data_IF_367209309107
#
_entry.id   IF_367209309107
#
_cell.length_a   1.000
_cell.length_b   1.000
_cell.length_c   1.000
_cell.angle_alpha   90.00
_cell.angle_beta   90.00
_cell.angle_gamma   90.00
#
_symmetry.space_group_name_H-M   'P 1'
#
loop_
_entity.id
_entity.type
_entity.pdbx_description
1 polymer ?
#
# COMPACT_ATOMS: atom_id res chain seq x y z
N UNK A 1 16.12 -23.09 -3.29
CA UNK A 1 16.20 -21.99 -2.84
C UNK A 1 14.82 -21.89 -1.99
N UNK A 2 15.39 -22.10 -0.75
CA UNK A 2 14.16 -21.89 0.73
C UNK A 2 13.46 -20.62 0.31
N UNK A 3 12.16 -21.15 0.09
CA UNK A 3 10.69 -20.06 -0.41
C UNK A 3 10.51 -19.62 1.27
N UNK A 4 10.81 -18.36 1.28
CA UNK A 4 10.20 -17.80 2.90
C UNK A 4 8.82 -17.91 2.50
N UNK A 5 7.98 -18.47 3.61
CA UNK A 5 6.96 -18.34 4.00
C UNK A 5 6.29 -17.05 4.81
N UNK A 6 5.67 -15.91 4.09
CA UNK A 6 4.51 -14.95 4.69
C UNK A 6 4.00 -15.17 5.56
N UNK A 7 4.12 -14.54 6.99
CA UNK A 7 2.82 -15.49 8.10
C UNK A 7 1.48 -13.92 7.60
N UNK A 8 2.70 -13.16 7.39
CA UNK A 8 1.40 -11.74 7.55
C UNK A 8 1.39 -11.03 6.08
N UNK A 9 0.46 -10.82 5.02
CA UNK A 9 0.31 -9.96 4.01
C UNK A 9 -0.72 -8.46 4.71
N UNK A 10 0.25 -7.41 3.96
CA UNK A 10 -0.66 -5.95 3.91
C UNK A 10 -0.98 -5.71 2.86
N UNK A 11 -2.05 -5.74 2.28
CA UNK A 11 -2.62 -4.82 1.19
C UNK A 11 -2.59 -2.93 1.48
N UNK A 12 -1.65 -2.58 0.60
CA UNK A 12 -1.49 -1.22 0.58
C UNK A 12 -1.96 -0.26 -0.40
N UNK A 13 -2.54 0.86 -0.43
CA UNK A 13 -2.59 1.68 -1.23
C UNK A 13 -2.31 3.35 -1.07
N UNK A 14 -2.25 4.29 -1.71
CA UNK A 14 -2.05 5.71 -1.48
C UNK A 14 -3.03 5.91 -2.36
N UNK A 15 -3.61 7.40 -2.02
CA UNK A 15 -4.12 8.35 -2.62
C UNK A 15 -2.99 9.44 -2.87
N UNK A 16 -2.97 10.23 -3.74
CA UNK A 16 -1.87 11.11 -3.95
C UNK A 16 -2.22 12.45 -4.56
N UNK A 17 -1.19 13.94 -4.33
CA UNK A 17 -1.95 14.83 -5.03
C UNK A 17 -1.53 14.82 -6.65
N UNK A 18 -0.84 13.81 -7.21
CA UNK A 18 -0.94 13.70 -8.96
C UNK A 18 0.11 12.46 -8.92
N UNK A 19 0.66 12.80 -10.03
CA UNK A 19 1.36 11.69 -10.63
C UNK A 19 2.98 12.53 -11.25
N UNK A 20 3.76 11.55 -10.95
CA UNK A 20 5.22 12.09 -10.54
C UNK A 20 5.52 12.81 -12.31
N UNK A 21 5.01 13.52 -12.76
CA UNK A 21 5.39 14.15 -14.32
C UNK A 21 5.95 15.43 -14.59
N UNK A 22 7.02 16.02 -14.95
CA UNK A 22 7.09 17.08 -15.23
C UNK A 22 8.33 17.49 -13.99
N UNK A 23 8.42 16.87 -13.75
CA UNK A 23 9.60 17.24 -12.00
C UNK A 23 8.20 17.29 -10.99
N UNK A 24 7.35 17.16 -10.98
CA UNK A 24 6.19 17.09 -9.96
C UNK A 24 6.61 16.22 -8.64
N UNK A 25 6.64 16.65 -7.18
CA UNK A 25 6.91 15.40 -6.42
C UNK A 25 5.67 15.00 -5.81
N UNK A 26 5.44 14.17 -6.22
CA UNK A 26 3.77 13.66 -5.62
C UNK A 26 3.61 13.90 -4.02
N UNK A 27 2.43 13.60 -3.41
CA UNK A 27 2.44 13.73 -1.99
C UNK A 27 1.66 12.34 -1.78
N UNK A 28 1.33 11.84 -0.73
CA UNK A 28 0.29 11.00 -0.42
C UNK A 28 -1.04 11.50 0.60
N UNK A 29 -2.01 11.94 0.04
CA UNK A 29 -2.80 12.14 0.57
C UNK A 29 -4.17 11.21 1.36
N UNK A 30 -3.97 10.13 0.90
CA UNK A 30 -4.72 9.12 1.41
C UNK A 30 -3.52 7.56 1.91
N UNK A 31 -3.38 7.54 3.00
CA UNK A 31 -2.56 6.16 3.71
C UNK A 31 -3.50 4.84 3.90
N UNK A 32 -3.80 3.82 3.39
CA UNK A 32 -4.35 2.65 3.92
C UNK A 32 -3.64 1.04 3.92
N UNK A 33 -3.64 0.37 5.01
CA UNK A 33 -2.75 -0.73 5.53
C UNK A 33 -3.87 -1.48 5.91
N UNK A 34 -4.18 -2.80 5.21
CA UNK A 34 -4.72 -3.43 5.24
C UNK A 34 -3.97 -5.09 5.72
N UNK A 35 -4.00 -5.15 7.00
CA UNK A 35 -2.65 -6.67 7.47
C UNK A 35 -3.83 -7.96 7.89
N UNK A 36 -3.63 -9.19 6.74
CA UNK A 36 -4.33 -9.90 7.02
C UNK A 36 -2.99 -11.32 7.14
N UNK A 37 -3.29 -12.16 8.23
CA UNK A 37 -2.53 -13.52 8.62
C UNK A 37 -2.77 -14.40 7.20
N UNK A 38 -1.94 -14.99 6.50
CA UNK A 38 -1.99 -15.66 5.63
C UNK A 38 -3.54 -16.76 5.30
N UNK A 39 -3.34 -17.49 7.00
CA UNK A 39 -4.31 -18.26 7.38
C UNK A 39 -5.68 -17.66 6.98
N UNK A 40 -5.55 -16.80 6.98
CA UNK A 40 -7.24 -16.08 7.13
C UNK A 40 -7.71 -15.42 5.44
N UNK A 41 -6.54 -15.69 4.51
CA UNK A 41 -6.75 -15.24 3.04
C UNK A 41 -7.17 -16.71 2.43
N UNK A 42 -6.41 -17.96 3.10
CA UNK A 42 -7.07 -19.03 2.42
C UNK A 42 -8.34 -19.44 2.82
N UNK A 43 -8.81 -19.56 4.06
CA UNK A 43 -10.21 -19.64 4.88
C UNK A 43 -11.15 -19.09 4.09
N UNK A 44 -12.10 -19.73 3.47
CA UNK A 44 -13.19 -19.02 2.64
C UNK A 44 -14.46 -18.55 3.22
N UNK A 45 -14.50 -19.11 4.77
CA UNK A 45 -15.37 -18.89 5.23
C UNK A 45 -15.57 -17.47 6.44
N UNK A 46 -14.31 -16.97 6.40
CA UNK A 46 -14.35 -15.27 6.90
C UNK A 46 -14.84 -14.58 5.93
N UNK A 47 -16.08 -13.63 6.55
CA UNK A 47 -16.39 -12.73 6.10
C UNK A 47 -15.47 -10.92 5.72
N UNK A 48 -14.93 -10.86 6.97
CA UNK A 48 -13.88 -10.53 7.19
C UNK A 48 -12.17 -10.33 7.56
N UNK A 49 -11.87 -11.13 6.23
CA UNK A 49 -10.25 -11.21 6.57
C UNK A 49 -9.21 -10.84 7.12
N UNK A 50 -9.68 -9.49 6.95
CA UNK A 50 -8.37 -8.60 8.20
C UNK A 50 -8.77 -8.26 9.24
N UNK A 51 -7.06 -8.49 9.85
CA UNK A 51 -7.05 -8.76 11.69
C UNK A 51 -6.96 -6.97 11.83
N UNK A 52 -5.83 -6.50 11.30
CA UNK A 52 -5.82 -5.37 11.56
C UNK A 52 -6.08 -3.93 10.21
N UNK A 53 -6.57 -2.98 10.42
CA UNK A 53 -5.99 -1.47 9.60
C UNK A 53 -5.77 -0.18 10.18
N UNK A 54 -5.17 0.16 8.92
CA UNK A 54 -4.18 1.44 9.47
C UNK A 54 -5.09 2.40 8.12
N UNK A 55 -5.81 3.44 8.44
CA UNK A 55 -6.11 4.40 7.35
C UNK A 55 -6.19 5.81 7.65
N UNK A 56 -4.98 6.77 7.39
CA UNK A 56 -4.81 8.18 7.93
C UNK A 56 -4.83 9.10 6.26
N UNK A 57 -5.57 9.83 6.84
CA UNK A 57 -5.38 11.15 5.20
C UNK A 57 -4.02 12.28 6.16
N UNK A 58 -3.82 12.58 4.71
CA UNK A 58 -2.58 13.71 4.96
C UNK A 58 -2.98 15.01 4.10
N UNK A 59 -2.67 16.23 4.97
CA UNK A 59 -2.25 17.20 3.95
C UNK A 59 -2.13 17.50 2.53
N UNK A 60 -2.41 17.59 1.38
CA UNK A 60 -1.69 17.36 0.06
C UNK A 60 -0.66 18.28 0.30
N UNK A 61 -0.40 19.46 1.20
CA UNK A 61 0.54 21.00 1.13
C UNK A 61 -0.10 21.61 -0.09
N UNK A 62 -0.86 21.64 -0.29
CA UNK A 62 -1.92 22.10 -1.43
C UNK A 62 -2.63 23.70 -0.47
N UNK A 63 -2.66 25.19 -0.99
CA UNK A 63 -3.32 25.92 -0.16
C UNK A 63 -4.94 25.65 -0.78
N UNK A 64 -5.33 24.57 -0.08
CA UNK A 64 -6.68 24.07 0.32
C UNK A 64 -6.55 24.32 2.00
N UNK A 65 -8.19 24.40 2.51
CA UNK A 65 -7.66 24.57 4.01
C UNK A 65 -8.23 22.59 4.13
N UNK A 66 -7.07 22.30 4.28
CA UNK A 66 -7.20 20.71 5.02
C UNK A 66 -6.59 20.94 6.70
N UNK A 67 -7.90 20.00 7.68
CA UNK A 67 -7.83 19.73 8.68
C UNK A 67 -6.56 18.57 8.69
N UNK A 68 -6.14 18.31 8.01
CA UNK A 68 -5.19 16.85 7.94
C UNK A 68 -3.87 17.34 8.31
N UNK A 69 -3.42 16.57 9.04
CA UNK A 69 -1.83 16.66 8.96
C UNK A 69 -0.93 16.40 8.24
N UNK A 70 0.55 16.98 8.35
CA UNK A 70 1.55 16.59 7.06
C UNK A 70 2.11 14.71 7.70
N UNK A 71 2.28 14.01 6.52
CA UNK A 71 3.11 13.18 6.67
C UNK A 71 4.29 13.29 7.28
N UNK A 72 4.15 13.07 9.19
CA UNK A 72 5.35 13.26 9.91
C UNK A 72 5.98 12.09 10.80
N UNK A 73 6.97 12.64 11.84
CA UNK A 73 7.20 11.47 12.73
C UNK A 73 5.86 10.72 13.57
N UNK A 74 4.87 11.22 13.58
CA UNK A 74 4.14 10.78 14.03
C UNK A 74 3.03 9.45 13.19
N UNK A 75 2.91 10.27 11.78
CA UNK A 75 2.52 8.86 11.15
C UNK A 75 3.65 7.64 10.70
N UNK A 76 5.10 8.13 11.18
CA UNK A 76 6.08 7.12 11.08
C UNK A 76 5.63 6.35 12.23
N UNK A 77 5.20 6.66 13.57
CA UNK A 77 5.61 6.14 14.31
C UNK A 77 4.27 5.30 14.71
N UNK A 78 3.07 5.34 14.14
CA UNK A 78 1.99 5.17 13.71
C UNK A 78 2.24 3.42 13.25
N UNK A 79 2.63 3.89 11.67
CA UNK A 79 3.01 3.06 10.98
C UNK A 79 3.93 1.58 11.42
N UNK A 80 4.95 2.75 12.13
CA UNK A 80 5.87 1.64 13.08
C UNK A 80 5.43 0.26 14.03
N UNK A 81 4.43 1.05 14.94
CA UNK A 81 3.82 0.81 16.25
C UNK A 81 2.59 -0.41 15.23
N UNK A 82 2.00 -0.25 13.75
CA UNK A 82 0.98 -0.80 13.50
C UNK A 82 2.15 -2.41 12.84
N UNK A 83 3.23 -2.30 12.30
CA UNK A 83 3.99 -3.56 12.08
C UNK A 83 4.51 -3.96 13.01
N UNK A 84 4.85 -3.52 13.87
CA UNK A 84 5.64 -4.24 15.09
C UNK A 84 4.02 -4.89 15.83
N UNK A 85 2.72 -4.73 16.07
CA UNK A 85 1.47 -5.63 16.05
C UNK A 85 1.69 -7.22 15.33
N UNK A 86 2.26 -6.89 13.89
CA UNK A 86 1.55 -8.29 13.20
C UNK A 86 2.76 -9.09 13.80
N UNK A 87 1.94 -10.22 13.08
CA UNK A 87 3.25 -11.70 13.26
C UNK A 87 3.94 -11.12 11.85
N UNK A 88 5.48 -11.67 12.11
CA UNK A 88 6.07 -11.88 11.18
C UNK A 88 6.08 -12.72 10.39
N UNK A 89 6.97 -13.32 9.39
CA UNK A 89 7.42 -12.37 8.34
C UNK A 89 6.28 -11.69 8.02
N UNK A 90 6.41 -10.66 7.14
CA UNK A 90 5.56 -9.52 6.97
C UNK A 90 5.86 -8.97 5.43
N UNK A 91 4.85 -9.25 4.16
CA UNK A 91 4.99 -9.09 2.98
C UNK A 91 3.81 -7.78 3.04
N UNK A 92 4.28 -7.01 2.55
CA UNK A 92 3.32 -5.47 2.07
C UNK A 92 3.07 -5.88 0.39
N UNK A 93 1.81 -5.73 -0.24
CA UNK A 93 1.15 -5.58 -1.36
C UNK A 93 0.55 -4.34 -1.85
N UNK A 94 1.05 -3.83 -2.86
CA UNK A 94 0.13 -2.80 -3.76
C UNK A 94 0.50 -3.25 -5.02
N UNK A 95 -0.86 -2.38 -5.93
CA UNK A 95 -0.92 -2.48 -7.38
C UNK A 95 -0.12 -1.82 -8.03
N UNK A 96 0.59 -1.76 -9.01
CA UNK A 96 1.80 -1.38 -9.28
C UNK A 96 2.51 -0.60 -8.54
N UNK A 97 2.79 -1.06 -7.00
CA UNK A 97 3.02 -0.48 -6.07
C UNK A 97 5.13 -0.25 -6.57
N UNK A 98 5.89 -1.05 -6.88
CA UNK A 98 7.55 -0.99 -7.23
C UNK A 98 7.48 0.26 -8.29
N UNK A 99 6.22 0.54 -9.14
CA UNK A 99 6.57 2.04 -9.82
C UNK A 99 5.83 2.83 -8.93
N UNK A 100 5.29 3.17 -8.02
CA UNK A 100 4.83 3.86 -7.12
C UNK A 100 4.53 4.01 -6.15
N UNK A 101 3.46 3.33 -5.31
CA UNK A 101 3.27 3.13 -4.11
C UNK A 101 4.49 2.85 -3.14
N UNK A 102 5.14 1.85 -2.91
CA UNK A 102 6.61 1.74 -2.38
C UNK A 102 7.82 2.60 -2.60
N UNK A 103 7.99 3.41 -4.05
CA UNK A 103 9.06 4.90 -4.14
C UNK A 103 8.39 5.81 -3.14
N UNK A 104 7.11 6.12 -3.52
CA UNK A 104 6.24 7.10 -2.65
C UNK A 104 6.45 7.23 -1.63
N UNK A 105 6.21 5.96 -0.88
CA UNK A 105 5.85 5.93 0.79
C UNK A 105 7.61 5.93 1.06
N UNK A 106 8.65 5.16 0.21
CA UNK A 106 10.01 5.62 0.75
C UNK A 106 10.48 7.17 0.58
N UNK A 107 9.96 8.03 -0.35
CA UNK A 107 10.37 9.64 -0.22
C UNK A 107 9.80 10.05 0.65
N UNK A 108 8.22 9.86 1.34
CA UNK A 108 7.56 10.55 2.14
C UNK A 108 8.64 10.20 3.96
N UNK A 109 8.85 8.75 4.29
CA UNK A 109 9.88 7.82 5.02
C UNK A 109 11.05 9.07 5.04
N UNK A 110 11.75 9.05 4.55
CA UNK A 110 12.85 9.45 4.06
C UNK A 110 13.16 11.70 4.27
N UNK A 111 11.51 12.17 3.87
CA UNK A 111 11.28 13.31 3.96
C UNK A 111 10.96 13.43 5.35
N UNK A 112 10.25 12.73 6.09
CA UNK A 112 9.85 12.63 7.72
C UNK A 112 10.77 12.86 8.45
N UNK A 113 11.85 11.48 8.64
CA UNK A 113 12.82 11.59 9.68
C UNK A 113 14.21 11.05 9.23
N UNK A 114 14.58 11.77 7.61
CA UNK A 114 15.86 11.40 6.69
C UNK A 114 16.62 9.65 6.58
N UNK A 115 17.11 9.64 5.70
CA UNK A 115 17.76 8.63 6.04
C UNK A 115 17.67 7.57 6.83
N UNK A 116 17.61 7.85 8.17
CA UNK A 116 17.74 6.63 9.44
C UNK A 116 16.66 6.04 9.40
N UNK A 117 14.79 6.05 8.47
CA UNK A 117 14.11 5.39 8.68
C UNK A 117 14.21 4.41 8.04
N UNK A 118 14.55 3.18 8.67
CA UNK A 118 14.04 1.43 7.95
C UNK A 118 12.90 1.23 8.75
N UNK A 119 12.17 1.02 8.12
CA UNK A 119 10.81 0.30 8.71
C UNK A 119 11.31 -1.13 8.88
N UNK A 120 11.33 -1.88 10.12
CA UNK A 120 10.98 -3.60 10.27
C UNK A 120 9.73 -4.59 11.38
N UNK A 121 10.23 -5.03 11.07
CA UNK A 121 9.23 -5.94 12.43
C UNK A 121 9.55 -6.14 13.58
N UNK A 122 8.38 -6.44 14.35
CA UNK A 122 9.05 -6.15 15.70
C UNK A 122 10.45 -7.85 16.00
N UNK A 123 10.77 -8.35 15.52
CA UNK A 123 11.87 -8.82 15.57
C UNK A 123 13.14 -8.03 15.32
N UNK A 124 13.15 -6.63 14.65
CA UNK A 124 14.17 -6.38 13.59
C UNK A 124 14.12 -6.80 12.09
N UNK A 125 13.74 -7.55 11.92
CA UNK A 125 13.66 -7.90 10.37
C UNK A 125 13.35 -7.18 9.27
N UNK A 126 13.74 -7.44 8.31
CA UNK A 126 13.29 -6.25 6.83
C UNK A 126 11.67 -6.65 6.72
N UNK A 127 11.19 -5.55 6.17
CA UNK A 127 9.39 -6.13 5.42
C UNK A 127 9.79 -6.25 4.21
N UNK A 128 9.45 -6.74 3.74
CA UNK A 128 9.19 -7.21 2.22
C UNK A 128 7.89 -6.36 1.80
N UNK A 129 8.05 -6.10 0.18
CA UNK A 129 7.56 -5.73 -0.62
C UNK A 129 7.01 -6.41 -2.04
N UNK A 130 5.61 -6.31 -2.63
CA UNK A 130 5.44 -7.58 -3.83
C UNK A 130 4.08 -6.69 -4.58
N UNK A 131 4.18 -6.61 -5.36
CA UNK A 131 3.53 -6.14 -6.63
C UNK A 131 2.42 -6.70 -7.20
N UNK A 132 1.34 -6.29 -7.20
CA UNK A 132 0.27 -6.99 -7.81
C UNK A 132 -0.27 -7.30 -9.05
N UNK A 133 0.34 -6.62 -10.01
CA UNK A 133 0.35 -6.01 -11.35
C UNK A 133 1.03 -7.27 -12.10
N UNK A 134 2.12 -7.91 -11.43
CA UNK A 134 3.21 -8.96 -11.56
C UNK A 134 2.17 -9.72 -11.63
N UNK A 135 1.56 -10.21 -10.55
CA UNK A 135 1.08 -10.93 -9.84
C UNK A 135 -0.53 -11.64 -11.17
N UNK A 136 -0.80 -10.09 -11.19
CA UNK A 136 -1.89 -10.41 -12.34
C UNK A 136 -1.59 -10.73 -13.83
N UNK A 137 -0.74 -10.31 -14.36
CA UNK A 137 -0.03 -10.76 -15.60
C UNK A 137 0.08 -12.26 -15.43
N UNK A 138 0.89 -12.84 -14.17
CA UNK A 138 0.92 -13.94 -14.62
C UNK A 138 0.08 -15.37 -14.32
N UNK A 139 -1.43 -14.69 -14.00
CA UNK A 139 -1.86 -15.43 -13.32
C UNK A 139 -3.10 -14.98 -14.89
N UNK A 140 -3.38 -14.19 -15.83
CA UNK A 140 -3.98 -13.34 -16.73
C UNK A 140 -4.91 -14.49 -17.14
N UNK A 141 -4.87 -15.42 -17.66
CA UNK A 141 -5.49 -16.84 -18.04
C UNK A 141 -6.59 -16.99 -16.68
N UNK A 142 -6.63 -17.17 -15.59
CA UNK A 142 -7.16 -17.08 -14.17
C UNK A 142 -8.13 -15.88 -13.70
N UNK A 143 -7.85 -15.01 -14.61
CA UNK A 143 -9.08 -13.57 -14.45
C UNK A 143 -9.42 -13.66 -15.58
N UNK A 144 -9.39 -13.96 -16.67
CA UNK A 144 -10.20 -13.92 -17.96
C UNK A 144 -11.62 -14.03 -17.63
N UNK A 145 -13.11 -13.81 -18.41
CA UNK A 145 -14.45 -14.42 -18.06
C UNK A 145 -14.32 -15.19 -18.92
N UNK A 146 -14.74 -16.67 -19.20
CA UNK A 146 -15.41 -17.16 -20.36
C UNK A 146 -15.74 -16.53 -21.51
N UNK A 147 -16.44 -15.58 -21.63
CA UNK A 147 -17.21 -14.81 -22.21
C UNK A 147 -16.54 -13.57 -22.87
N UNK A 148 -15.32 -13.12 -22.70
CA UNK A 148 -14.77 -12.30 -22.89
C UNK A 148 -13.46 -11.77 -23.93
N UNK A 149 -14.29 -12.07 -25.36
CA UNK A 149 -13.71 -11.51 -26.07
C UNK A 149 -13.52 -10.21 -26.40
N UNK A 150 -13.20 -9.46 -25.42
CA UNK A 150 -12.47 -8.10 -26.35
C UNK A 150 -12.54 -7.13 -25.31
N UNK A 151 -12.81 -6.76 -23.78
CA UNK A 151 -12.76 -5.83 -23.34
C UNK A 151 -11.04 -5.34 -22.87
N UNK A 152 -10.68 -4.68 -23.67
CA UNK A 152 -9.03 -4.32 -23.78
C UNK A 152 -8.58 -3.23 -22.61
N UNK A 153 -9.80 -3.02 -21.81
CA UNK A 153 -9.49 -1.71 -20.97
C UNK A 153 -10.38 -1.83 -19.42
N UNK A 154 -10.94 -2.66 -19.35
CA UNK A 154 -11.54 -2.97 -18.16
C UNK A 154 -10.94 -2.84 -16.45
N UNK A 155 -11.03 -2.40 -15.45
CA UNK A 155 -10.52 -2.73 -14.05
C UNK A 155 -10.57 -4.22 -13.74
N UNK A 156 -9.69 -5.02 -13.16
CA UNK A 156 -9.41 -6.55 -13.36
C UNK A 156 -10.29 -6.55 -12.38
N UNK A 157 -10.74 -5.75 -11.60
CA UNK A 157 -11.76 -6.30 -10.44
C UNK A 157 -12.99 -6.67 -11.32
N UNK A 158 -13.43 -5.88 -11.73
CA UNK A 158 -14.78 -5.78 -13.02
C UNK A 158 -15.11 -6.85 -13.94
N UNK A 159 -13.63 -7.30 -14.59
CA UNK A 159 -13.41 -8.77 -14.98
C UNK A 159 -13.49 -9.72 -14.07
N UNK A 160 -13.45 -10.13 -13.35
CA UNK A 160 -13.30 -10.99 -11.77
C UNK A 160 -14.54 -11.45 -11.49
N UNK A 161 -15.61 -10.08 -11.23
CA UNK A 161 -16.53 -10.04 -10.61
C UNK A 161 -17.89 -9.69 -11.14
N UNK A 162 -17.53 -8.93 -12.31
CA UNK A 162 -18.49 -8.29 -13.67
C UNK A 162 -19.16 -7.56 -12.46
N UNK A 163 -18.36 -6.13 -11.78
CA UNK A 163 -19.31 -5.48 -10.86
C UNK A 163 -18.08 -4.59 -10.81
N UNK A 164 -19.21 -2.95 -11.03
CA UNK A 164 -18.12 -1.99 -10.71
C UNK A 164 -17.78 -2.29 -9.38
N UNK A 165 -16.84 -1.31 -9.17
CA UNK A 165 -16.37 -1.21 -7.48
C UNK A 165 -17.13 0.54 -6.85
N UNK A 166 -17.69 0.49 -5.99
CA UNK A 166 -18.84 0.91 -5.41
C UNK A 166 -17.93 2.08 -5.27
N UNK A 167 -16.38 1.67 -4.16
CA UNK A 167 -15.33 1.92 -3.27
C UNK A 167 -14.02 2.42 -4.11
N UNK A 168 -14.55 2.55 -5.53
CA UNK A 168 -12.92 2.55 -6.24
C UNK A 168 -12.18 3.68 -6.12
N UNK A 169 -12.47 4.61 -5.17
CA UNK A 169 -11.86 5.51 -5.00
C UNK A 169 -11.13 6.65 -3.61
N UNK A 170 -11.26 5.29 -3.13
CA UNK A 170 -10.31 5.29 -1.72
C UNK A 170 -9.29 4.53 -1.34
N UNK A 171 -8.31 4.54 -0.86
CA UNK A 171 -7.11 3.85 -1.02
C UNK A 171 -7.44 2.60 0.16
N UNK A 172 -8.36 2.78 0.71
CA UNK A 172 -9.33 1.62 1.33
C UNK A 172 -9.96 0.41 0.94
N UNK A 173 -10.73 1.06 -0.38
CA UNK A 173 -11.54 0.52 -1.36
C UNK A 173 -10.92 -0.31 -2.28
N UNK A 174 -9.74 0.27 -2.75
CA UNK A 174 -8.72 -0.61 -3.82
C UNK A 174 -7.68 -1.46 -3.02
N UNK A 175 -7.89 -1.25 -1.68
CA UNK A 175 -6.92 -2.39 -0.95
C UNK A 175 -7.78 -3.52 -0.55
N UNK A 176 -9.12 -3.24 -0.63
CA UNK A 176 -10.15 -4.20 -0.07
C UNK A 176 -10.52 -5.03 -1.86
N UNK A 177 -10.93 -4.46 -2.92
CA UNK A 177 -10.68 -5.24 -4.18
C UNK A 177 -9.52 -6.06 -4.21
N UNK A 178 -8.47 -5.58 -3.94
CA UNK A 178 -6.95 -6.36 -4.24
C UNK A 178 -6.95 -7.52 -2.87
N UNK A 179 -7.53 -7.67 -1.98
CA UNK A 179 -7.74 -8.55 -0.97
C UNK A 179 -8.98 -9.79 -1.75
N UNK A 180 -10.18 -9.14 -2.67
CA UNK A 180 -11.20 -9.85 -3.18
C UNK A 180 -10.68 -10.85 -4.03
N UNK A 181 -9.58 -10.20 -4.89
CA UNK A 181 -8.90 -10.69 -6.54
C UNK A 181 -7.75 -11.87 -5.91
N UNK A 182 -6.73 -11.28 -4.89
CA UNK A 182 -6.08 -12.59 -4.34
C UNK A 182 -6.84 -13.57 -3.61
N UNK A 183 -7.94 -13.44 -2.78
CA UNK A 183 -9.10 -14.21 -2.20
C UNK A 183 -9.25 -15.25 -3.54
N UNK A 184 -9.70 -14.43 -4.04
CA UNK A 184 -9.81 -15.26 -5.73
C UNK A 184 -9.09 -16.43 -6.01
N UNK A 185 -7.71 -15.83 -6.51
CA UNK A 185 -6.64 -16.74 -6.95
C UNK A 185 -6.18 -17.90 -5.82
N UNK A 186 -6.33 -17.52 -4.38
CA UNK A 186 -6.27 -18.62 -3.48
C UNK A 186 -4.93 -18.42 -3.33
N UNK A 187 -4.93 -19.91 -2.37
CA UNK A 187 -2.87 -19.98 -2.19
C UNK A 187 -2.01 -19.79 -3.25
N UNK A 188 -2.82 -20.45 -4.37
CA UNK A 188 -1.04 -20.28 -5.35
C UNK A 188 -0.84 -18.60 -5.91
N UNK A 189 -1.74 -17.35 -5.13
CA UNK A 189 -1.35 -16.06 -5.49
C UNK A 189 -0.49 -15.99 -3.92
N UNK A 190 -0.50 -16.61 -3.05
CA UNK A 190 0.44 -16.03 -1.81
C UNK A 190 1.55 -16.78 -1.91
N UNK A 191 1.70 -18.27 -2.63
CA UNK A 191 2.98 -18.91 -2.78
C UNK A 191 4.23 -18.02 -3.99
N UNK A 192 2.63 -17.66 -5.01
CA UNK A 192 3.91 -16.40 -5.94
C UNK A 192 4.38 -15.18 -5.43
N UNK A 193 3.63 -14.68 -4.59
CA UNK A 193 3.89 -13.55 -3.29
C UNK A 193 5.47 -13.90 -2.36
N UNK A 194 5.46 -14.92 -1.91
CA UNK A 194 6.66 -16.02 -1.08
C UNK A 194 7.86 -15.83 -1.90
N UNK A 195 7.91 -15.47 -3.28
CA UNK A 195 8.92 -15.66 -4.17
C UNK A 195 8.99 -14.54 -4.50
N UNK A 196 8.32 -13.52 -5.32
CA UNK A 196 8.65 -12.33 -6.08
C UNK A 196 8.16 -11.31 -5.29
N UNK A 197 8.97 -11.21 -4.50
CA UNK A 197 9.11 -10.40 -3.17
C UNK A 197 10.83 -9.36 -3.74
N UNK A 198 10.84 -8.28 -2.98
CA UNK A 198 11.87 -7.18 -2.91
C UNK A 198 11.53 -6.74 -1.55
N UNK A 199 13.00 -6.98 -0.60
CA UNK A 199 12.96 -5.91 0.72
C UNK A 199 12.68 -4.49 0.13
N UNK A 200 12.16 -3.66 1.37
CA UNK A 200 11.26 -2.50 0.90
C UNK A 200 12.29 -1.66 1.47
N UNK A 201 13.16 -1.89 1.84
CA UNK A 201 14.48 -1.13 2.29
C UNK A 201 15.35 -1.04 0.45
N UNK A 202 14.89 -1.97 0.03
CA UNK A 202 15.98 -1.95 -1.64
C UNK A 202 15.08 -0.75 -2.29
N UNK A 203 13.96 -1.09 -2.28
CA UNK A 203 13.50 -0.41 -3.47
C UNK A 203 14.12 1.51 -3.02
N UNK A 204 13.93 1.95 -4.35
CA UNK A 204 14.22 3.21 -4.77
C UNK A 204 13.37 4.36 -4.01
N UNK A 205 13.82 5.58 -3.96
CA UNK A 205 12.61 6.71 -3.56
C UNK A 205 12.29 7.05 -5.21
N UNK A 206 10.93 7.26 -5.23
CA UNK A 206 10.65 8.07 -6.27
C UNK A 206 11.12 9.27 -6.56
N UNK A 207 11.74 9.88 -5.69
CA UNK A 207 12.81 11.45 -6.69
C UNK A 207 13.37 11.50 -5.61
N UNK A 208 14.44 12.32 -5.97
CA UNK A 208 15.57 12.99 -5.22
C UNK A 208 15.01 13.82 -4.32
N UNK A 209 14.80 13.98 -2.77
CA UNK A 209 14.99 14.87 -2.06
C UNK A 209 15.47 16.34 -2.19
N UNK A 210 14.99 17.45 -2.46
CA UNK A 210 15.48 18.44 -2.66
C UNK A 210 15.21 19.24 -1.65
N UNK A 211 15.76 20.49 -1.51
CA UNK A 211 16.21 21.56 -0.25
C UNK A 211 14.33 22.73 -0.69
N UNK A 212 13.89 22.33 -2.09
CA UNK A 212 12.68 23.26 -2.44
C UNK A 212 11.52 22.37 -2.00
N UNK A 213 12.27 20.64 -1.70
CA UNK A 213 10.23 20.66 -1.21
C UNK A 213 9.78 21.15 0.11
N UNK A 214 8.63 21.22 0.27
CA UNK A 214 7.91 21.49 1.63
C UNK A 214 8.67 20.97 2.82
N UNK A 215 9.16 21.22 3.52
CA UNK A 215 9.30 20.25 4.75
C UNK A 215 7.62 20.49 5.40
N UNK A 216 7.69 19.59 6.32
CA UNK A 216 6.43 19.15 7.18
C UNK A 216 6.04 20.38 7.65
N UNK A 217 5.04 21.14 7.65
CA UNK A 217 4.57 22.28 8.70
C UNK A 217 4.96 21.81 10.10
N UNK A 218 5.24 22.49 11.07
CA UNK A 218 5.50 22.48 12.35
C UNK A 218 4.17 22.36 13.55
N UNK A 219 3.37 21.36 13.81
CA UNK A 219 2.59 20.83 14.65
C UNK A 219 1.97 22.19 15.33
N UNK A 220 2.70 23.08 15.67
CA UNK A 220 1.94 24.19 15.50
C UNK A 220 1.21 25.25 15.18
N UNK A 221 1.29 25.18 13.59
CA UNK A 221 0.64 25.42 12.87
C UNK A 221 -0.60 24.80 12.25
N UNK A 222 -1.09 23.95 12.17
CA UNK A 222 -2.40 23.78 12.12
C UNK A 222 -3.23 24.14 13.41
N UNK A 223 -4.34 24.49 12.69
CA UNK A 223 -5.35 25.86 13.65
C UNK A 223 -5.64 24.39 14.96
N UNK A 224 -5.32 24.70 16.35
CA UNK A 224 -5.68 24.39 17.21
C UNK A 224 -7.26 24.82 17.24
N UNK A 225 -8.08 24.04 17.09
CA UNK A 225 -9.74 24.15 17.34
C UNK A 225 -9.85 25.64 18.85
N UNK A 226 -9.75 26.69 18.87
CA UNK A 226 -10.25 27.16 19.14
C UNK A 226 -11.61 26.69 20.13
N UNK A 227 -11.75 26.09 20.88
CA UNK A 227 -13.11 25.70 21.74
C UNK A 227 -14.29 25.43 21.27
#
# INVERSE_FOLDING_TARGET
MSSRLFSTFIFFDTETSGLPIGGFHPRITELSLLAIERSNLIDELHTCPFKNKLSICFNPMMPIQSQAKDFDDNALQLITCFLHHLTPPICIVAHNGYNFDFPLLKSELTRANGYSSKLSDRNGDAIFCSDSLHLFRDFDYFLVSPDDKGLAKSNIYERVFCKSLDTGHTAEGDCMAMIKIVRFLGEPALFWFDVNCKSLADIPLMYEINNADPKSLPANLFPHELD
#
